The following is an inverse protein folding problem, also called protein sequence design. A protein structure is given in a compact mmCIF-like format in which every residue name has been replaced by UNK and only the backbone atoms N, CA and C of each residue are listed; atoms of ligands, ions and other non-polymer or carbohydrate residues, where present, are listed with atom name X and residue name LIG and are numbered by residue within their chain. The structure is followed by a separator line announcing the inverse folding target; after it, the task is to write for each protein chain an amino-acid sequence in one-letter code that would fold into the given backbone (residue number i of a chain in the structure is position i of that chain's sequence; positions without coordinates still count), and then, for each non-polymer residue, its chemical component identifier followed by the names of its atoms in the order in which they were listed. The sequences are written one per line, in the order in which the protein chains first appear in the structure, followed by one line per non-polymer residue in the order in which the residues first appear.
data_IF_964466538461
#
_entry.id   IF_964466538461
#
_cell.length_a   1.000
_cell.length_b   1.000
_cell.length_c   1.000
_cell.angle_alpha   90.00
_cell.angle_beta   90.00
_cell.angle_gamma   90.00
#
_symmetry.space_group_name_H-M   'P 1'
#
loop_
_entity.id
_entity.type
_entity.pdbx_description
1 polymer ?
#
# COMPACT_ATOMS: atom_id res chain seq x y z
N UNK A 1 7.43 -8.91 -1.08
CA UNK A 1 9.04 -8.33 -1.41
C UNK A 1 9.70 -9.04 -0.22
N UNK A 2 10.39 -10.60 -0.03
CA UNK A 2 10.85 -11.29 0.95
C UNK A 2 12.41 -11.04 1.23
N UNK A 3 12.61 -10.88 2.44
CA UNK A 3 13.59 -10.39 3.57
C UNK A 3 14.64 -11.75 3.77
N UNK A 4 15.82 -12.19 3.35
CA UNK A 4 16.12 -13.17 4.34
C UNK A 4 17.21 -12.70 5.10
N UNK A 5 16.89 -12.83 6.46
CA UNK A 5 17.50 -13.01 7.57
C UNK A 5 18.50 -13.34 8.11
N UNK A 6 19.69 -13.61 8.20
CA UNK A 6 20.38 -14.25 8.95
C UNK A 6 20.35 -14.69 10.01
N UNK A 7 20.47 -15.52 10.91
CA UNK A 7 20.19 -15.70 12.61
C UNK A 7 21.43 -14.73 13.09
N UNK A 8 22.47 -14.68 12.86
CA UNK A 8 23.61 -13.89 13.50
C UNK A 8 23.50 -12.46 12.79
N UNK A 9 22.18 -12.25 12.08
CA UNK A 9 21.98 -10.15 11.27
C UNK A 9 22.31 -9.36 13.32
N UNK A 10 22.84 -8.57 13.14
CA UNK A 10 22.84 -7.68 14.41
C UNK A 10 21.53 -6.17 13.94
N UNK A 11 21.01 -5.59 14.72
CA UNK A 11 20.29 -4.44 14.95
C UNK A 11 20.37 -3.52 13.78
N UNK A 12 21.83 -3.24 13.49
CA UNK A 12 21.81 -2.08 12.60
C UNK A 12 21.98 -2.36 11.47
N UNK A 13 22.11 -4.34 11.09
CA UNK A 13 21.99 -4.47 9.50
C UNK A 13 20.71 -4.57 9.12
N UNK A 14 19.64 -4.92 10.88
CA UNK A 14 18.21 -5.39 10.19
C UNK A 14 17.77 -3.77 10.01
N UNK A 15 18.63 -2.75 10.40
CA UNK A 15 17.64 -1.12 10.14
C UNK A 15 18.06 -0.94 9.10
N UNK A 16 19.63 -1.06 8.48
CA UNK A 16 19.74 -0.82 7.04
C UNK A 16 18.89 -1.37 6.07
N UNK A 17 18.68 -2.85 5.77
CA UNK A 17 17.76 -3.78 5.43
C UNK A 17 16.52 -3.16 5.37
N UNK A 18 16.00 -2.53 6.51
CA UNK A 18 14.56 -2.01 6.78
C UNK A 18 14.51 -0.68 5.61
N UNK A 19 15.50 0.01 5.90
CA UNK A 19 15.48 1.61 5.55
C UNK A 19 15.76 1.67 3.73
N UNK A 20 16.01 0.42 3.12
CA UNK A 20 15.96 0.08 1.80
C UNK A 20 14.50 -0.51 0.93
N UNK A 21 13.59 -0.80 2.11
CA UNK A 21 12.59 -1.17 1.61
C UNK A 21 12.04 0.52 1.23
N UNK A 22 11.11 -0.05 -0.23
CA UNK A 22 10.39 0.98 -0.80
C UNK A 22 9.02 0.98 0.50
N UNK A 23 8.83 2.23 0.61
CA UNK A 23 7.41 2.64 1.32
C UNK A 23 6.14 2.36 0.52
N UNK A 24 5.92 0.50 1.30
CA UNK A 24 4.72 0.67 1.36
C UNK A 24 3.84 1.45 -0.07
N UNK A 25 2.77 1.15 -0.83
CA UNK A 25 2.30 2.28 -1.37
C UNK A 25 0.80 2.29 -0.72
N UNK A 26 0.94 3.53 0.49
CA UNK A 26 -0.23 3.95 1.49
C UNK A 26 -1.09 4.21 0.37
N UNK A 27 -2.07 3.79 1.18
CA UNK A 27 -3.60 3.97 0.40
C UNK A 27 -4.14 5.93 1.29
N UNK A 28 -3.91 6.07 -0.18
CA UNK A 28 -4.16 7.88 0.15
C UNK A 28 -5.89 8.50 0.92
N UNK A 29 -5.68 8.34 1.72
CA UNK A 29 -7.11 8.33 2.34
C UNK A 29 -8.14 9.89 2.06
N UNK A 30 -6.78 10.90 1.66
CA UNK A 30 -7.44 11.81 1.25
C UNK A 30 -7.80 11.94 0.23
N UNK A 31 -7.08 11.27 -1.21
CA UNK A 31 -7.77 10.81 -2.44
C UNK A 31 -9.20 9.90 -2.71
N UNK A 32 -9.15 8.71 -1.26
CA UNK A 32 -10.05 7.90 -1.46
C UNK A 32 -11.09 7.53 -0.49
N UNK A 33 -10.83 8.68 0.63
CA UNK A 33 -12.11 8.44 1.79
C UNK A 33 -13.41 9.35 1.33
N UNK A 34 -14.09 8.96 1.50
CA UNK A 34 -15.39 9.43 1.50
C UNK A 34 -16.16 9.78 -0.15
N UNK A 35 -14.97 8.90 -0.82
CA UNK A 35 -15.48 8.80 -2.64
C UNK A 35 -16.29 7.13 -2.63
N UNK A 36 -15.50 6.50 -2.01
CA UNK A 36 -15.60 4.99 -1.54
C UNK A 36 -17.50 4.69 -1.49
N UNK A 37 -18.52 4.81 -2.33
CA UNK A 37 -19.88 4.49 -1.72
C UNK A 37 -19.96 3.27 -1.31
N UNK A 38 -20.22 2.93 -0.07
CA UNK A 38 -20.23 1.66 0.48
C UNK A 38 -21.12 1.15 0.36
N UNK A 39 -21.46 -0.27 -0.77
CA UNK A 39 -22.78 -0.98 -1.05
C UNK A 39 -23.06 -0.50 -2.65
N UNK A 40 -22.14 0.35 -3.49
CA UNK A 40 -21.90 0.73 -4.87
C UNK A 40 -21.64 -0.74 -5.74
N UNK A 41 -21.96 -1.09 -6.64
CA UNK A 41 -21.41 -2.09 -7.26
C UNK A 41 -20.26 -2.08 -8.41
N UNK A 42 -19.04 -2.28 -7.96
CA UNK A 42 -17.73 -2.48 -8.71
C UNK A 42 -18.00 -1.92 -10.15
N UNK A 43 -18.89 -1.96 -10.68
CA UNK A 43 -18.77 -1.87 -12.20
C UNK A 43 -19.24 -0.40 -12.32
N UNK A 44 -20.30 -0.09 -12.01
CA UNK A 44 -20.76 1.32 -11.99
C UNK A 44 -19.40 2.54 -11.18
N UNK A 45 -19.54 1.93 -9.95
CA UNK A 45 -17.92 2.61 -9.20
C UNK A 45 -16.97 3.00 -10.66
N UNK A 46 -16.56 2.12 -11.73
CA UNK A 46 -15.72 1.91 -12.52
C UNK A 46 -15.90 2.94 -13.86
N UNK A 47 -17.50 2.97 -13.92
CA UNK A 47 -18.27 4.02 -15.12
C UNK A 47 -18.08 5.53 -14.96
N UNK A 48 -18.66 5.77 -13.05
CA UNK A 48 -18.69 6.90 -12.93
C UNK A 48 -16.87 7.38 -12.52
N UNK A 49 -15.74 6.90 -12.33
CA UNK A 49 -14.41 7.56 -12.44
C UNK A 49 -13.89 7.28 -13.70
N UNK A 50 -15.00 7.05 -14.89
CA UNK A 50 -14.26 7.42 -16.62
C UNK A 50 -15.39 8.50 -17.07
N UNK A 51 -15.94 9.00 -16.04
CA UNK A 51 -16.87 10.10 -17.09
C UNK A 51 -18.02 9.38 -18.20
N UNK A 52 -18.46 7.70 -18.27
CA UNK A 52 -18.65 7.12 -18.88
C UNK A 52 -19.93 6.98 -18.88
#
# INVERSE_FOLDING_TARGET
MTIKISKTATKEELAAQLRQLKPAKKLDVSKYAGKVRWGQDALDYQRELRDE
#
